data_IF_680229842154
#
_entry.id   IF_680229842154
#
_cell.length_a   1.000
_cell.length_b   1.000
_cell.length_c   1.000
_cell.angle_alpha   90.00
_cell.angle_beta   90.00
_cell.angle_gamma   90.00
#
_symmetry.space_group_name_H-M   'P 1'
#
loop_
_entity.id
_entity.type
_entity.pdbx_description
1 polymer ?
#
# COMPACT_ATOMS: atom_id res chain seq x y z
N UNK A 1 3.80 6.63 -7.43
CA UNK A 1 5.34 5.69 -7.98
C UNK A 1 5.75 4.72 -7.15
N UNK A 2 6.54 3.39 -7.92
CA UNK A 2 7.36 2.67 -7.17
C UNK A 2 8.74 3.32 -6.91
N UNK A 3 9.69 2.94 -5.88
CA UNK A 3 10.86 3.21 -5.67
C UNK A 3 12.15 2.94 -6.38
N UNK A 4 12.81 3.53 -6.43
CA UNK A 4 13.92 3.07 -7.47
C UNK A 4 14.63 1.88 -6.89
N UNK A 5 14.94 0.92 -7.78
CA UNK A 5 15.67 0.00 -7.79
C UNK A 5 17.10 0.28 -7.16
N UNK A 6 17.83 -0.58 -6.24
CA UNK A 6 18.91 0.18 -5.59
C UNK A 6 20.06 0.01 -6.66
N UNK A 7 20.28 -0.13 -7.79
CA UNK A 7 21.05 0.07 -8.91
C UNK A 7 20.72 1.30 -9.87
N UNK A 8 19.59 1.69 -9.49
CA UNK A 8 19.30 2.82 -10.36
C UNK A 8 19.62 4.18 -9.84
N UNK A 9 20.92 4.45 -9.74
CA UNK A 9 21.67 5.41 -8.94
C UNK A 9 21.32 6.83 -9.35
N UNK A 10 20.97 7.46 -10.37
CA UNK A 10 20.16 8.07 -10.92
C UNK A 10 18.78 8.62 -10.54
N UNK A 11 18.02 7.69 -10.72
CA UNK A 11 16.88 7.60 -10.47
C UNK A 11 16.18 7.67 -8.82
N UNK A 12 17.46 7.47 -8.33
CA UNK A 12 17.31 7.73 -6.49
C UNK A 12 17.65 8.42 -6.40
N UNK A 13 18.60 9.23 -6.51
CA UNK A 13 19.08 10.55 -6.10
C UNK A 13 17.55 11.63 -6.77
N UNK A 14 17.25 11.23 -8.05
CA UNK A 14 16.43 12.23 -8.46
C UNK A 14 14.91 12.32 -7.77
N UNK A 15 14.13 11.15 -7.19
CA UNK A 15 13.06 10.45 -6.49
C UNK A 15 13.96 11.52 -4.58
N UNK A 16 14.77 11.28 -4.30
CA UNK A 16 15.23 11.77 -2.98
C UNK A 16 15.40 13.05 -3.14
N UNK A 17 16.09 13.67 -4.29
CA UNK A 17 16.28 15.18 -3.81
C UNK A 17 15.21 16.18 -4.63
N UNK A 18 14.56 15.89 -5.56
CA UNK A 18 14.29 16.30 -6.57
C UNK A 18 12.50 16.31 -6.77
N UNK A 19 12.01 15.26 -6.25
CA UNK A 19 10.60 14.48 -6.54
C UNK A 19 9.52 15.71 -5.78
N UNK A 20 9.91 16.40 -4.57
CA UNK A 20 9.18 16.95 -4.14
C UNK A 20 9.27 18.50 -4.68
N UNK A 21 9.75 18.91 -5.17
CA UNK A 21 9.67 20.17 -5.68
C UNK A 21 9.20 19.59 -7.59
N UNK A 22 9.30 19.05 -7.62
CA UNK A 22 8.65 18.31 -9.35
C UNK A 22 7.20 18.53 -8.68
N UNK A 23 7.05 17.84 -8.34
CA UNK A 23 5.60 17.55 -7.37
C UNK A 23 4.53 19.05 -7.69
N UNK A 24 4.71 19.67 -6.38
CA UNK A 24 4.74 21.14 -6.79
C UNK A 24 4.82 21.93 -7.92
N UNK A 25 5.66 21.79 -8.47
CA UNK A 25 5.52 23.29 -9.90
C UNK A 25 4.93 22.17 -10.83
N UNK A 26 4.55 20.76 -10.52
CA UNK A 26 3.54 20.31 -11.24
C UNK A 26 2.59 20.30 -11.32
N UNK A 27 2.14 20.72 -9.83
CA UNK A 27 0.53 20.74 -9.54
C UNK A 27 0.29 19.53 -9.63
N UNK A 28 0.81 18.03 -8.95
CA UNK A 28 0.53 17.19 -8.98
C UNK A 28 1.12 16.20 -7.95
N UNK A 29 0.24 15.57 -6.90
CA UNK A 29 0.79 14.40 -5.38
C UNK A 29 1.69 13.33 -6.49
N UNK A 30 2.68 13.34 -5.67
CA UNK A 30 3.05 12.03 -6.20
C UNK A 30 3.79 11.46 -4.95
N UNK A 31 3.16 9.95 -4.75
CA UNK A 31 3.65 9.20 -3.24
C UNK A 31 4.74 8.01 -3.57
N UNK A 32 5.50 7.66 -2.66
CA UNK A 32 6.45 6.65 -3.32
C UNK A 32 5.95 5.31 -2.52
N UNK A 33 5.41 4.23 -3.02
CA UNK A 33 5.72 3.12 -2.35
C UNK A 33 6.00 2.41 -1.65
N UNK A 34 5.75 2.11 -0.48
CA UNK A 34 6.24 0.65 0.16
C UNK A 34 6.41 -0.56 -0.60
N UNK A 35 7.87 -1.07 -0.64
CA UNK A 35 7.86 -2.69 -1.24
C UNK A 35 8.27 -3.53 -0.53
N UNK A 36 8.18 -4.76 -0.87
CA UNK A 36 8.71 -5.95 -0.18
C UNK A 36 9.97 -7.15 -0.61
N UNK A 37 10.47 -7.33 0.27
CA UNK A 37 11.46 -7.94 -0.08
C UNK A 37 10.98 -9.51 -1.02
N UNK A 38 11.57 -9.91 -1.71
CA UNK A 38 11.43 -11.31 -2.41
C UNK A 38 11.88 -12.23 -1.93
N UNK A 39 10.69 -13.11 -0.99
CA UNK A 39 11.55 -14.06 -0.19
C UNK A 39 11.90 -15.17 -0.91
N UNK A 40 13.12 -15.88 -0.43
CA UNK A 40 13.22 -16.83 -1.03
C UNK A 40 12.91 -18.12 0.23
N UNK A 41 13.54 -19.42 -0.14
CA UNK A 41 13.17 -20.13 1.07
C UNK A 41 13.67 -20.04 2.05
N UNK A 42 12.85 -19.62 3.24
CA UNK A 42 13.15 -19.43 4.72
C UNK A 42 13.34 -17.89 4.34
N UNK A 43 13.55 -17.08 5.91
CA UNK A 43 13.78 -15.55 6.00
C UNK A 43 14.47 -14.73 5.50
N UNK A 44 15.43 -15.58 4.26
CA UNK A 44 16.00 -15.17 3.52
C UNK A 44 15.19 -14.49 2.10
N UNK A 45 15.37 -12.98 2.38
CA UNK A 45 14.87 -12.24 1.33
C UNK A 45 15.81 -11.14 0.74
N UNK A 46 15.51 -11.30 -1.00
CA UNK A 46 16.41 -10.13 -1.71
C UNK A 46 15.69 -8.76 -1.77
N UNK A 47 16.42 -7.88 -1.58
CA UNK A 47 15.77 -6.82 -1.24
C UNK A 47 16.64 -5.55 -2.68
N UNK A 48 15.09 -5.68 -4.07
CA UNK A 48 15.91 -5.08 -4.79
C UNK A 48 15.34 -3.26 -4.89
N UNK A 49 14.54 -3.21 -4.12
CA UNK A 49 14.17 -1.81 -3.96
C UNK A 49 14.59 -1.24 -2.88
N UNK A 50 15.08 0.20 -2.98
CA UNK A 50 15.25 1.04 -2.20
C UNK A 50 14.57 1.21 -0.44
N UNK A 51 13.12 0.92 -0.80
CA UNK A 51 12.44 1.68 0.26
C UNK A 51 11.72 -0.16 0.78
N UNK A 52 12.48 -0.81 0.77
CA UNK A 52 11.94 -2.32 1.51
C UNK A 52 12.05 -2.44 2.98
N UNK A 53 12.66 -1.31 3.49
CA UNK A 53 12.72 -1.63 4.88
C UNK A 53 11.67 -0.25 5.70
N UNK A 54 11.37 -0.76 6.85
CA UNK A 54 10.31 0.20 7.27
C UNK A 54 10.96 1.75 7.54
N UNK A 55 12.22 2.09 8.05
CA UNK A 55 12.81 3.33 8.03
C UNK A 55 13.45 3.68 6.83
N UNK A 56 13.29 2.65 5.58
CA UNK A 56 13.20 3.36 4.36
C UNK A 56 12.42 4.82 3.73
N UNK A 57 11.79 4.55 4.20
CA UNK A 57 9.87 5.39 3.54
C UNK A 57 10.58 6.75 4.44
N UNK A 58 11.23 6.94 5.75
CA UNK A 58 11.32 8.49 6.38
C UNK A 58 12.49 9.09 5.39
N UNK A 59 12.94 8.84 4.18
CA UNK A 59 13.51 9.51 3.17
C UNK A 59 12.38 10.50 2.12
N UNK A 60 11.31 9.51 2.11
CA UNK A 60 10.50 10.17 1.24
C UNK A 60 9.37 11.02 1.74
N UNK A 61 9.20 11.98 1.06
CA UNK A 61 7.95 13.28 1.65
C UNK A 61 6.85 12.93 1.67
N UNK A 62 6.14 11.80 0.18
CA UNK A 62 5.01 11.67 0.33
C UNK A 62 4.47 9.85 -0.38
N UNK A 63 3.80 9.30 0.37
CA UNK A 63 3.64 7.74 0.42
C UNK A 63 2.24 7.37 0.01
N UNK A 64 2.61 6.42 -1.10
CA UNK A 64 1.61 5.41 -1.10
C UNK A 64 1.93 4.23 -0.26
N UNK A 65 0.85 4.16 0.66
CA UNK A 65 0.73 2.73 1.47
C UNK A 65 0.12 1.40 0.77
N UNK A 66 1.06 0.64 0.61
CA UNK A 66 0.29 -0.84 -0.09
C UNK A 66 0.37 -1.98 1.16
N UNK A 67 -0.84 -2.01 1.86
CA UNK A 67 -1.48 -2.69 2.35
C UNK A 67 -1.18 -4.60 2.71
N UNK A 68 -1.21 -4.95 1.43
CA UNK A 68 -0.68 -6.25 0.99
C UNK A 68 0.81 -6.35 1.33
N UNK A 69 1.83 -5.61 0.82
CA UNK A 69 3.16 -5.36 0.53
C UNK A 69 3.98 -5.11 2.14
N UNK A 70 3.26 -4.42 3.20
CA UNK A 70 3.26 -4.41 4.53
C UNK A 70 3.14 -5.87 5.23
N UNK A 71 2.55 -6.71 5.02
CA UNK A 71 2.22 -8.07 5.14
C UNK A 71 3.91 -9.40 5.05
N UNK A 72 3.94 -8.76 3.46
CA UNK A 72 4.88 -9.54 2.97
C UNK A 72 5.69 -9.37 3.73
N UNK A 73 5.91 -7.99 4.10
CA UNK A 73 7.71 -7.70 4.74
C UNK A 73 8.15 -7.78 6.12
N UNK A 74 6.40 -8.95 6.75
CA UNK A 74 6.59 -8.81 8.38
C UNK A 74 6.30 -7.71 8.76
N UNK A 75 5.68 -6.47 8.48
CA UNK A 75 5.34 -5.40 9.18
C UNK A 75 4.29 -5.28 9.63
N UNK A 76 3.67 -4.85 10.82
CA UNK A 76 2.61 -4.55 11.91
C UNK A 76 1.56 -3.40 10.53
N UNK A 77 0.24 -3.49 10.38
CA UNK A 77 -0.30 -2.37 8.92
C UNK A 77 -0.55 -1.42 10.12
N UNK A 78 -1.07 -1.78 11.43
CA UNK A 78 -1.28 -0.28 12.32
C UNK A 78 -0.26 0.79 12.74
N UNK A 79 1.06 -0.27 12.77
CA UNK A 79 1.90 0.57 13.43
C UNK A 79 2.53 1.32 12.07
N UNK A 80 2.68 0.80 11.12
CA UNK A 80 2.91 1.79 9.89
C UNK A 80 2.24 2.56 9.49
N UNK A 81 0.82 2.61 9.86
CA UNK A 81 0.22 4.00 9.37
C UNK A 81 0.54 4.69 10.42
N UNK A 82 -0.13 4.38 11.69
CA UNK A 82 0.50 5.73 12.62
C UNK A 82 1.63 6.26 12.57
N UNK A 83 2.64 5.58 12.07
CA UNK A 83 4.35 6.26 12.01
C UNK A 83 3.99 7.16 10.80
N UNK A 84 3.49 6.69 9.85
CA UNK A 84 3.42 7.57 8.47
C UNK A 84 2.15 8.54 7.81
N UNK A 85 1.25 8.07 8.82
CA UNK A 85 0.18 8.70 8.46
C UNK A 85 0.02 10.19 8.30
N UNK A 86 1.09 10.79 8.05
CA UNK A 86 1.18 12.29 8.10
C UNK A 86 1.66 12.62 6.44
N UNK A 87 1.99 11.38 5.96
CA UNK A 87 2.88 11.69 4.16
C UNK A 87 2.07 10.56 4.05
N UNK A 88 1.34 9.89 4.27
CA UNK A 88 0.07 9.33 3.17
C UNK A 88 -0.13 9.92 2.75
N UNK A 89 -0.51 9.67 1.02
CA UNK A 89 -1.32 10.67 0.27
C UNK A 89 -2.33 9.36 -0.75
N UNK A 90 -2.02 8.30 -0.55
CA UNK A 90 -2.65 7.03 -1.17
C UNK A 90 -2.69 5.73 -0.58
N UNK A 91 -3.73 5.20 -0.86
CA UNK A 91 -3.79 3.31 -0.58
C UNK A 91 -3.99 2.76 -1.68
N UNK A 92 -3.22 1.64 -1.59
CA UNK A 92 -3.07 0.37 -2.13
C UNK A 92 -4.30 -0.54 -1.23
N UNK A 93 -5.27 -1.07 -1.15
CA UNK A 93 -5.55 -1.33 -0.49
C UNK A 93 -6.54 -3.06 -0.50
N UNK A 94 -6.15 -3.84 0.02
CA UNK A 94 -6.03 -5.28 -0.35
C UNK A 94 -5.72 -6.29 0.70
N UNK A 95 -5.77 -7.67 1.31
CA UNK A 95 -5.71 -8.32 2.27
C UNK A 95 -4.38 -9.21 1.77
N UNK A 96 -4.19 -9.73 2.72
CA UNK A 96 -2.94 -10.84 2.37
C UNK A 96 -3.11 -12.51 3.45
N UNK A 97 -2.55 -13.54 2.33
CA UNK A 97 -2.97 -14.45 3.05
C UNK A 97 -2.06 -14.75 4.24
N UNK A 98 -0.88 -13.91 4.39
CA UNK A 98 0.18 -13.90 5.19
C UNK A 98 1.30 -15.13 5.21
N UNK A 99 1.26 -15.88 3.62
CA UNK A 99 2.17 -16.90 3.01
C UNK A 99 3.72 -16.15 2.44
N UNK A 100 3.65 -15.07 2.55
CA UNK A 100 5.49 -14.64 2.46
C UNK A 100 4.98 -14.52 1.08
N UNK A 101 3.89 -14.31 0.31
CA UNK A 101 3.88 -13.99 -1.38
C UNK A 101 2.93 -12.41 -1.39
N UNK A 102 2.82 -11.67 -2.08
CA UNK A 102 2.07 -10.63 -2.40
C UNK A 102 0.31 -11.22 -3.24
N UNK A 103 -0.27 -11.29 -2.49
CA UNK A 103 -1.67 -12.19 -2.44
C UNK A 103 -2.97 -11.19 -3.01
N UNK A 104 -2.96 -10.32 -2.88
CA UNK A 104 -3.74 -9.05 -3.01
C UNK A 104 -5.49 -9.81 -3.24
N UNK A 105 -5.78 -10.28 -1.62
CA UNK A 105 -6.58 -10.80 -1.78
C UNK A 105 -7.73 -9.68 -1.60
N UNK A 106 -8.70 -9.99 -1.68
CA UNK A 106 -10.31 -9.65 -1.00
C UNK A 106 -10.21 -8.52 0.55
N UNK A 107 -10.94 -7.77 0.66
CA UNK A 107 -10.66 -7.08 1.84
C UNK A 107 -11.33 -8.08 3.24
N UNK A 108 -12.02 -8.70 2.63
CA UNK A 108 -12.57 -10.00 3.55
C UNK A 108 -11.67 -11.35 4.23
N UNK A 109 -10.69 -11.09 3.30
CA UNK A 109 -10.09 -12.52 2.93
C UNK A 109 -8.78 -12.48 3.82
N UNK A 110 -8.22 -12.84 4.40
CA UNK A 110 -6.84 -12.93 4.85
C UNK A 110 -6.24 -12.37 6.45
N UNK A 111 -4.94 -11.62 7.19
CA UNK A 111 -4.64 -11.35 7.85
C UNK A 111 -4.38 -10.34 8.61
N UNK A 112 -5.01 -9.78 7.80
CA UNK A 112 -4.74 -7.85 7.98
C UNK A 112 -5.60 -7.33 8.63
N UNK A 113 -5.92 -6.60 9.35
CA UNK A 113 -7.39 -5.85 10.51
C UNK A 113 -7.63 -4.52 9.34
N UNK A 114 -7.89 -4.79 8.42
CA UNK A 114 -8.30 -3.69 7.62
C UNK A 114 -9.03 -3.35 8.10
N UNK A 115 -10.26 -3.33 9.12
CA UNK A 115 -11.45 -2.60 9.45
C UNK A 115 -11.08 -1.40 10.43
N UNK A 116 -10.31 -2.12 11.50
CA UNK A 116 -9.69 -1.79 12.72
C UNK A 116 -8.76 -0.12 11.70
N UNK A 117 -8.10 -0.50 10.55
CA UNK A 117 -7.22 0.35 9.47
C UNK A 117 -7.78 1.37 9.24
N UNK A 118 -9.27 1.14 8.59
CA UNK A 118 -10.14 1.96 8.08
C UNK A 118 -11.07 2.95 8.50
N UNK A 119 -11.17 2.40 10.44
CA UNK A 119 -11.34 3.02 11.12
C UNK A 119 -10.34 3.84 11.69
N UNK A 120 -8.95 3.81 11.73
CA UNK A 120 -8.22 4.86 11.97
C UNK A 120 -8.15 5.84 10.90
N UNK A 121 -8.15 5.40 10.03
CA UNK A 121 -8.45 6.35 8.99
C UNK A 121 -8.89 7.70 8.62
N UNK A 122 -10.31 7.16 9.10
CA UNK A 122 -11.74 7.64 9.45
C UNK A 122 -11.89 8.81 10.19
N UNK A 123 -11.25 7.88 11.34
CA UNK A 123 -11.05 9.13 12.53
C UNK A 123 -9.89 10.26 12.58
N UNK A 124 -8.92 9.67 11.90
CA UNK A 124 -7.97 10.89 11.64
C UNK A 124 -7.96 11.59 10.37
N UNK A 125 -9.42 11.69 9.72
CA UNK A 125 -10.18 13.01 8.85
C UNK A 125 -9.15 12.76 7.71
N UNK A 126 -8.91 11.49 7.30
CA UNK A 126 -7.73 11.45 6.04
C UNK A 126 -8.72 11.92 3.87
N UNK A 127 -8.01 12.49 3.62
CA UNK A 127 -8.57 13.18 2.41
C UNK A 127 -8.36 13.27 1.50
N UNK A 128 -6.68 12.06 1.07
CA UNK A 128 -6.36 11.23 0.15
C UNK A 128 -7.39 10.33 -0.55
N UNK A 129 -7.00 9.30 -0.95
CA UNK A 129 -7.21 8.52 -2.28
C UNK A 129 -6.55 7.04 -1.90
N UNK A 130 -7.81 6.32 -2.01
CA UNK A 130 -7.63 5.09 -2.38
C UNK A 130 -7.91 4.14 -3.18
N UNK A 131 -7.44 3.24 -3.75
CA UNK A 131 -7.63 2.09 -4.94
C UNK A 131 -7.72 0.42 -4.02
N UNK A 132 -8.47 0.08 -5.35
CA UNK A 132 -8.31 -1.74 -4.47
C UNK A 132 -7.20 -2.08 -5.44
N UNK A 133 -6.42 -3.11 -4.89
CA UNK A 133 -5.64 -3.16 -5.29
C UNK A 133 -5.69 -4.96 -5.54
N UNK A 134 -6.91 -6.04 -6.44
CA UNK A 134 -7.03 -7.19 -5.96
C UNK A 134 -6.44 -7.99 -7.17
N UNK A 135 -6.60 -8.86 -6.91
CA UNK A 135 -6.33 -10.55 -7.89
C UNK A 135 -7.09 -11.03 -8.01
N UNK A 136 -7.77 -10.49 -9.55
CA UNK A 136 -8.98 -11.20 -9.78
C UNK A 136 -8.64 -12.54 -10.62
N UNK A 137 -7.45 -13.55 -10.81
CA UNK A 137 -7.15 -14.29 -11.59
C UNK A 137 -8.04 -15.19 -11.25
N UNK A 138 -8.87 -16.01 -9.88
CA UNK A 138 -9.64 -16.38 -9.47
C UNK A 138 -10.94 -16.64 -10.52
N UNK A 139 -11.41 -15.35 -10.40
CA UNK A 139 -12.45 -15.06 -10.98
C UNK A 139 -12.89 -14.73 -12.58
N UNK A 140 -11.30 -14.89 -13.19
CA UNK A 140 -11.69 -14.84 -14.74
C UNK A 140 -12.74 -16.03 -15.91
N UNK A 141 -13.18 -15.07 -16.40
CA UNK A 141 -14.42 -15.99 -17.28
C UNK A 141 -15.78 -15.91 -16.53
N UNK A 142 -15.62 -15.09 -15.35
CA UNK A 142 -16.72 -14.99 -14.46
C UNK A 142 -17.17 -13.48 -14.06
N UNK A 143 -17.62 -12.71 -15.27
CA UNK A 143 -17.77 -11.05 -15.28
C UNK A 143 -18.85 -10.53 -14.22
N UNK A 144 -19.91 -11.91 -13.63
CA UNK A 144 -20.46 -11.39 -12.57
C UNK A 144 -19.90 -11.40 -11.46
N UNK A 145 -19.31 -12.48 -10.85
CA UNK A 145 -18.31 -12.64 -9.82
C UNK A 145 -17.24 -11.70 -9.57
N UNK A 146 -16.66 -11.04 -10.89
CA UNK A 146 -15.65 -10.12 -10.96
C UNK A 146 -16.52 -8.70 -9.81
N UNK A 147 -17.56 -7.86 -10.61
CA UNK A 147 -18.34 -7.80 -10.09
C UNK A 147 -18.53 -6.99 -8.65
N UNK A 148 -18.98 -8.47 -8.70
CA UNK A 148 -19.61 -8.79 -7.11
C UNK A 148 -18.56 -8.94 -5.96
N UNK A 149 -17.26 -9.12 -6.14
CA UNK A 149 -16.18 -9.19 -5.28
C UNK A 149 -15.80 -7.59 -5.63
N UNK A 150 -15.78 -6.85 -6.69
CA UNK A 150 -15.32 -5.36 -7.04
C UNK A 150 -16.09 -4.91 -6.05
N UNK A 151 -17.56 -4.80 -5.96
CA UNK A 151 -18.75 -4.25 -5.03
C UNK A 151 -18.43 -3.97 -3.64
N UNK A 152 -18.77 -5.45 -3.46
CA UNK A 152 -18.27 -5.63 -2.12
C UNK A 152 -17.32 -4.86 -1.54
N UNK A 153 -15.82 -4.96 -1.89
CA UNK A 153 -14.87 -4.50 -1.17
C UNK A 153 -14.81 -2.94 -1.36
N UNK A 154 -15.66 -2.35 -2.19
CA UNK A 154 -15.82 -0.89 -2.61
C UNK A 154 -16.84 -0.93 -1.44
N UNK A 155 -17.78 -1.20 -0.88
CA UNK A 155 -18.83 -1.14 -0.08
C UNK A 155 -18.42 -1.61 1.52
N UNK A 156 -17.36 -2.28 1.60
CA UNK A 156 -16.60 -2.05 3.11
C UNK A 156 -15.91 -0.96 3.06
N UNK A 157 -15.27 -0.53 2.36
CA UNK A 157 -13.92 0.49 2.75
C UNK A 157 -15.02 1.94 2.59
N UNK A 158 -16.03 2.02 1.57
CA UNK A 158 -17.06 3.26 2.07
C UNK A 158 -17.71 3.02 3.28
N UNK A 159 -18.25 2.17 3.86
CA UNK A 159 -19.05 2.07 4.89
C UNK A 159 -18.58 2.43 6.08
N UNK A 160 -16.83 1.81 6.23
CA UNK A 160 -16.23 2.48 7.36
C UNK A 160 -15.43 3.83 7.30
N UNK A 161 -15.16 4.14 5.81
CA UNK A 161 -14.67 5.33 6.36
C UNK A 161 -15.62 6.55 6.50
N UNK A 162 -17.18 6.34 5.62
CA UNK A 162 -18.24 7.10 5.92
C UNK A 162 -18.74 7.12 7.78
N UNK A 163 -18.38 6.25 8.80
CA UNK A 163 -18.69 6.12 9.93
C UNK A 163 -18.59 7.20 10.30
N UNK A 164 -19.41 8.20 11.34
CA UNK A 164 -19.27 9.49 12.16
C UNK A 164 -18.41 8.79 12.89
N UNK A 165 -17.05 9.50 13.27
CA UNK A 165 -16.43 9.35 14.79
C UNK A 165 -16.98 9.31 15.90
#
# INVERSE_FOLDING_TARGET
IHPPYKWQARYRRWVEASLADYSARAGITIGVENMFPLKLRGDRGLRFHASQQFEDLDRYPQLVLDTSHLAVAGYDLLEAYRRYRTKIVHFHVSNNAGRGWDSHLPVDQGILPLDELLDEIAADGFTGTMSLELDLRSYLGDDQAILDVLTRNREFCQGRLAAPA
#
